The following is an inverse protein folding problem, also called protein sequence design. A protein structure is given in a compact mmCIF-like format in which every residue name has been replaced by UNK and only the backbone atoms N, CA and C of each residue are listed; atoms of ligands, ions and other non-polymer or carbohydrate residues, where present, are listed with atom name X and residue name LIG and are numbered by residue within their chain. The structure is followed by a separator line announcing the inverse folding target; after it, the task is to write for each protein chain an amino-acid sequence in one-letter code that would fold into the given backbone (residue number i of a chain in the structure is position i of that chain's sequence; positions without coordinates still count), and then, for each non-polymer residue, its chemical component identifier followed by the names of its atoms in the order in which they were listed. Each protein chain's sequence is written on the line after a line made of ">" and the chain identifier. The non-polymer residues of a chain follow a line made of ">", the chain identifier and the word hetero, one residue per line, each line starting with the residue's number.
data_IF_068059644712
#
_entry.id   IF_068059644712
#
_cell.length_a   1.000
_cell.length_b   1.000
_cell.length_c   1.000
_cell.angle_alpha   90.00
_cell.angle_beta   90.00
_cell.angle_gamma   90.00
#
_symmetry.space_group_name_H-M   'P 1'
#
loop_
_entity.id
_entity.type
_entity.pdbx_description
1 polymer ?
#
# COMPACT_ATOMS: atom_id res chain seq x y z
N UNK A 1 30.19 -15.94 5.87
CA UNK A 1 29.41 -15.94 4.54
C UNK A 1 28.17 -16.37 5.00
N UNK A 2 28.25 -17.30 5.40
CA UNK A 2 26.36 -18.51 5.81
C UNK A 2 25.48 -17.24 6.62
N UNK A 3 25.98 -17.06 7.82
CA UNK A 3 24.97 -16.42 8.56
C UNK A 3 24.74 -14.86 7.96
N UNK A 4 25.18 -14.08 7.32
CA UNK A 4 24.37 -13.39 6.42
C UNK A 4 22.98 -13.39 5.49
N UNK A 5 23.50 -14.61 4.66
CA UNK A 5 22.46 -15.02 3.77
C UNK A 5 21.03 -15.40 4.13
N UNK A 6 21.30 -16.19 5.70
CA UNK A 6 20.21 -16.97 6.19
C UNK A 6 19.35 -15.45 6.82
N UNK A 7 20.18 -14.81 7.35
CA UNK A 7 19.55 -13.07 7.66
C UNK A 7 18.41 -12.57 6.72
N UNK A 8 19.12 -12.38 5.33
CA UNK A 8 18.57 -11.75 4.44
C UNK A 8 17.19 -12.83 3.53
N UNK A 9 17.31 -13.76 3.70
CA UNK A 9 16.04 -14.96 3.32
C UNK A 9 15.23 -14.73 4.49
N UNK A 10 15.31 -15.03 5.71
CA UNK A 10 14.58 -14.64 6.69
C UNK A 10 13.53 -13.32 6.84
N UNK A 11 14.70 -12.24 6.05
CA UNK A 11 13.54 -10.86 6.21
C UNK A 11 12.77 -11.08 4.88
N UNK A 12 13.27 -11.15 3.67
CA UNK A 12 12.84 -11.60 2.54
C UNK A 12 11.44 -12.36 2.20
N UNK A 13 11.27 -13.49 3.18
CA UNK A 13 10.21 -14.45 3.94
C UNK A 13 9.35 -13.14 4.49
N UNK A 14 9.63 -13.01 5.26
CA UNK A 14 8.62 -12.18 6.38
C UNK A 14 8.35 -11.40 5.57
N UNK A 15 8.78 -10.18 4.88
CA UNK A 15 7.87 -9.20 3.66
C UNK A 15 7.15 -9.67 2.47
N UNK A 16 7.57 -10.94 2.39
CA UNK A 16 6.54 -11.66 1.13
C UNK A 16 5.18 -11.84 2.00
N UNK A 17 5.48 -12.60 3.25
CA UNK A 17 4.06 -13.03 3.82
C UNK A 17 3.17 -12.03 4.43
N UNK A 18 3.76 -10.45 4.98
CA UNK A 18 3.30 -9.49 5.28
C UNK A 18 2.61 -8.82 3.92
N UNK A 19 3.40 -8.64 2.54
CA UNK A 19 2.94 -8.13 1.14
C UNK A 19 1.75 -9.11 0.71
N UNK A 20 1.77 -10.39 0.71
CA UNK A 20 0.49 -11.32 0.26
C UNK A 20 -1.01 -10.72 1.57
N UNK A 21 -0.74 -10.72 3.10
CA UNK A 21 -1.23 -10.26 3.73
C UNK A 21 -2.14 -8.93 2.87
N UNK A 22 -1.49 -8.22 2.52
CA UNK A 22 -1.64 -6.97 2.34
C UNK A 22 -2.22 -6.90 0.60
N UNK A 23 -1.98 -7.80 0.24
CA UNK A 23 -3.06 -8.11 -1.24
C UNK A 23 -4.11 -9.06 -0.99
N UNK A 24 -4.29 -9.70 -0.14
CA UNK A 24 -5.35 -10.08 0.41
C UNK A 24 -6.51 -8.91 1.10
N UNK A 25 -5.95 -8.48 1.76
CA UNK A 25 -6.61 -7.19 2.28
C UNK A 25 -7.27 -5.90 1.94
N UNK A 26 -6.17 -5.74 0.21
CA UNK A 26 -6.52 -4.45 -1.04
C UNK A 26 -7.87 -5.78 -1.80
N UNK A 27 -7.79 -7.09 -1.98
CA UNK A 27 -8.51 -7.86 -3.20
C UNK A 27 -10.01 -7.53 -1.89
N UNK A 28 -9.55 -7.99 -0.71
CA UNK A 28 -11.09 -8.43 -0.37
C UNK A 28 -11.82 -6.85 0.13
N UNK A 29 -11.21 -6.41 0.65
CA UNK A 29 -11.50 -4.64 1.05
C UNK A 29 -12.02 -3.96 0.06
N UNK A 30 -11.77 -3.66 -1.76
CA UNK A 30 -12.10 -4.07 -3.28
C UNK A 30 -13.67 -4.71 -3.27
N UNK A 31 -13.63 -5.96 -3.06
CA UNK A 31 -14.85 -6.79 -2.87
C UNK A 31 -16.40 -6.07 -1.59
N UNK A 32 -15.48 -6.06 -0.63
CA UNK A 32 -16.35 -5.57 0.72
C UNK A 32 -17.15 -4.42 0.22
N UNK A 33 -16.12 -3.22 0.13
CA UNK A 33 -16.57 -2.03 -0.35
C UNK A 33 -17.44 -2.12 -1.71
N UNK A 34 -17.25 -2.56 -2.20
CA UNK A 34 -17.85 -2.26 -3.92
C UNK A 34 -19.15 -1.36 -3.63
N UNK A 35 -20.10 -1.63 -3.19
CA UNK A 35 -20.83 -1.12 -2.78
C UNK A 35 -21.13 0.45 -2.55
N UNK A 36 -19.85 0.92 -2.60
CA UNK A 36 -19.64 2.72 -1.68
C UNK A 36 -18.35 3.02 -3.21
N UNK A 37 -18.82 4.04 -3.74
CA UNK A 37 -18.03 4.76 -5.44
C UNK A 37 -16.67 4.72 -4.67
N UNK A 38 -15.40 4.29 -4.78
CA UNK A 38 -13.72 4.53 -4.72
C UNK A 38 -13.86 4.70 -3.43
N UNK A 39 -14.44 3.89 -2.75
CA UNK A 39 -14.39 4.07 -0.86
C UNK A 39 -13.54 2.17 -0.86
N UNK A 40 -12.28 1.91 -0.11
CA UNK A 40 -11.28 0.80 -0.53
C UNK A 40 -10.15 1.25 0.41
N UNK A 41 -9.33 -0.07 0.65
CA UNK A 41 -8.30 -0.39 1.06
C UNK A 41 -7.33 -0.54 0.67
N UNK A 42 -6.47 -0.04 -0.87
CA UNK A 42 -6.30 -0.07 -1.83
C UNK A 42 -4.95 1.33 -1.41
N UNK A 43 -5.57 2.38 -1.21
CA UNK A 43 -4.63 3.36 -0.93
C UNK A 43 -3.70 3.12 0.27
N UNK A 44 -4.34 2.36 1.75
CA UNK A 44 -3.64 1.74 2.74
C UNK A 44 -2.67 1.28 2.34
N UNK A 45 -3.23 0.01 1.65
CA UNK A 45 -2.43 -1.44 1.28
C UNK A 45 -0.83 -0.79 0.42
N UNK A 46 -0.99 0.07 -0.59
CA UNK A 46 -0.15 0.73 -1.54
C UNK A 46 1.07 1.50 -0.68
N UNK A 47 0.18 2.65 0.07
CA UNK A 47 1.37 3.68 1.24
C UNK A 47 1.73 2.63 1.96
N UNK A 48 1.18 1.32 2.77
CA UNK A 48 1.99 0.55 3.78
C UNK A 48 3.19 -0.53 2.86
N UNK A 49 2.66 -0.87 1.99
CA UNK A 49 3.46 -1.62 1.26
C UNK A 49 5.31 -1.32 0.49
N UNK A 50 4.53 0.37 0.24
CA UNK A 50 5.65 1.48 -0.22
C UNK A 50 6.94 1.51 0.75
N UNK A 51 6.26 1.83 2.20
CA UNK A 51 6.60 2.67 3.60
C UNK A 51 7.41 1.20 4.59
N UNK A 52 6.71 0.43 4.54
CA UNK A 52 7.37 -0.77 5.37
C UNK A 52 8.44 -1.47 4.78
N UNK A 53 8.21 -1.67 3.26
CA UNK A 53 8.66 -3.17 2.70
C UNK A 53 9.94 -2.36 1.92
N UNK A 54 9.64 -0.67 0.97
CA UNK A 54 10.38 -0.58 0.10
C UNK A 54 9.89 -0.22 -1.36
N UNK A 55 10.58 -0.42 -2.36
CA UNK A 55 9.88 -0.39 -3.92
C UNK A 55 9.77 -1.49 -4.55
N UNK A 56 10.20 -2.42 -4.59
CA UNK A 56 10.06 -3.83 -4.97
C UNK A 56 8.51 -3.74 -4.60
N UNK A 57 8.20 -3.82 -3.39
CA UNK A 57 7.01 -4.10 -2.83
C UNK A 57 6.05 -2.90 -2.80
N UNK A 58 6.07 -1.63 -3.23
CA UNK A 58 5.16 -0.88 -3.20
C UNK A 58 4.79 -0.90 -4.60
N UNK A 59 5.42 -1.44 -5.59
CA UNK A 59 4.89 -1.97 -6.90
C UNK A 59 4.32 -3.27 -6.84
N UNK A 60 4.53 -4.29 -6.18
CA UNK A 60 4.29 -5.44 -6.74
C UNK A 60 2.86 -5.28 -5.94
N UNK A 61 2.51 -4.94 -5.00
CA UNK A 61 1.29 -5.18 -3.77
C UNK A 61 0.17 -4.20 -4.29
N UNK A 62 0.38 -3.25 -4.62
CA UNK A 62 -0.73 -2.05 -5.64
C UNK A 62 -1.38 -3.46 -6.93
N UNK A 63 0.03 -3.31 -7.60
CA UNK A 63 -0.35 -4.21 -8.98
C UNK A 63 -0.69 -5.25 -9.35
N UNK A 64 -0.76 -6.20 -8.33
CA UNK A 64 -1.00 -7.73 -8.06
C UNK A 64 -2.56 -7.85 -7.83
N UNK A 65 -2.52 -6.54 -6.86
CA UNK A 65 -4.00 -6.52 -6.28
C UNK A 65 -5.07 -6.06 -7.12
N UNK A 66 -4.74 -4.95 -8.00
CA UNK A 66 -5.75 -4.57 -9.14
C UNK A 66 -5.59 -5.17 -10.11
N UNK A 67 -4.50 -6.17 -10.81
CA UNK A 67 -4.66 -7.20 -11.04
C UNK A 67 -5.60 -8.09 -11.09
N UNK A 68 -5.74 -8.49 -9.76
CA UNK A 68 -6.59 -9.82 -9.24
C UNK A 68 -8.07 -9.27 -9.33
N UNK A 69 -8.02 -8.12 -8.57
CA UNK A 69 -9.79 -7.27 -8.56
C UNK A 69 -10.13 -7.22 -10.05
N UNK A 70 -9.22 -6.64 -10.74
CA UNK A 70 -9.73 -6.91 -12.11
C UNK A 70 -10.24 -7.80 -13.06
N UNK A 71 -10.08 -8.88 -13.16
CA UNK A 71 -9.84 -10.04 -13.48
C UNK A 71 -11.08 -10.77 -13.22
N UNK A 72 -11.14 -10.12 -11.75
CA UNK A 72 -13.04 -11.04 -10.63
C UNK A 72 -14.00 -9.93 -11.23
N UNK A 73 -14.15 -8.79 -11.77
CA UNK A 73 -15.04 -7.56 -11.83
C UNK A 73 -15.12 -7.08 -13.09
N UNK A 74 -13.90 -7.12 -14.11
CA UNK A 74 -13.63 -6.86 -15.37
C UNK A 74 -13.10 -5.58 -15.11
N UNK A 75 -12.59 -4.31 -16.10
CA UNK A 75 -12.17 -3.19 -16.71
C UNK A 75 -12.19 -3.28 -17.61
N UNK A 76 -12.30 -2.04 -18.00
CA UNK A 76 -12.12 -1.11 -18.97
C UNK A 76 -10.83 -0.29 -19.91
N UNK A 77 -11.00 0.78 -20.63
CA UNK A 77 -9.62 0.88 -20.79
C UNK A 77 -8.83 1.96 -19.89
N UNK A 78 -9.68 2.38 -19.02
CA UNK A 78 -9.45 3.21 -18.10
C UNK A 78 -8.20 2.34 -17.21
N UNK A 79 -7.79 1.15 -16.90
CA UNK A 79 -7.16 0.78 -16.14
C UNK A 79 -5.55 0.88 -16.64
N UNK A 80 -5.05 1.24 -17.47
CA UNK A 80 -4.03 2.66 -17.76
C UNK A 80 -3.57 3.15 -16.94
N UNK A 81 -4.71 4.53 -16.82
CA UNK A 81 -4.52 5.32 -15.82
C UNK A 81 -4.74 5.01 -14.23
N UNK A 82 -5.66 4.22 -14.02
CA UNK A 82 -5.23 3.11 -12.62
C UNK A 82 -4.01 2.78 -12.33
N UNK A 83 -3.79 2.08 -12.62
CA UNK A 83 -2.95 0.94 -12.56
C UNK A 83 -1.52 1.87 -12.65
N UNK A 84 -1.00 3.00 -13.72
CA UNK A 84 -0.13 3.61 -13.67
C UNK A 84 -0.67 4.92 -12.43
N UNK A 85 -1.45 5.10 -11.91
CA UNK A 85 -1.44 5.96 -10.80
C UNK A 85 -1.15 5.30 -9.48
N UNK A 86 -1.11 3.93 -9.26
CA UNK A 86 -1.09 2.87 -8.22
C UNK A 86 0.19 2.50 -8.18
N UNK A 87 0.98 2.24 -9.59
CA UNK A 87 2.52 2.17 -9.52
C UNK A 87 3.31 3.74 -9.21
N UNK A 88 2.79 5.09 -9.54
CA UNK A 88 2.91 6.30 -8.51
C UNK A 88 3.26 6.56 -7.68
N UNK A 89 1.57 5.88 -7.19
CA UNK A 89 1.44 6.06 -5.43
C UNK A 89 2.13 5.12 -4.83
N UNK A 90 2.76 3.63 -5.38
CA UNK A 90 3.02 2.70 -4.44
C UNK A 90 5.37 3.59 -4.45
N UNK A 91 5.60 3.97 -5.54
CA UNK A 91 7.03 4.20 -5.75
C UNK A 91 6.69 5.62 -4.97
N UNK A 92 6.11 6.93 -4.95
CA UNK A 92 6.33 7.62 -4.05
C UNK A 92 6.22 7.36 -2.47
N UNK A 93 5.26 6.38 -2.00
CA UNK A 93 5.92 5.82 -0.67
C UNK A 93 7.13 5.22 -0.72
N UNK A 94 7.22 4.52 -1.36
CA UNK A 94 8.64 3.89 -1.32
C UNK A 94 9.85 4.91 -0.89
N UNK A 95 9.62 6.50 -1.50
CA UNK A 95 10.87 7.22 -1.59
C UNK A 95 10.69 7.68 0.16
N UNK A 96 9.50 7.50 0.64
CA UNK A 96 9.31 8.36 2.31
C UNK A 96 9.61 7.21 3.25
N UNK A 97 10.25 5.68 2.69
CA UNK A 97 10.76 4.86 3.38
C UNK A 97 11.93 4.96 5.14
N UNK A 98 12.87 5.66 4.00
CA UNK A 98 14.07 6.07 5.21
C UNK A 98 13.60 6.99 6.17
N UNK A 99 12.78 7.97 5.33
CA UNK A 99 12.44 9.09 7.10
C UNK A 99 11.30 8.79 7.67
N UNK A 100 10.46 7.08 7.27
CA UNK A 100 9.11 6.69 8.21
C UNK A 100 9.60 5.50 8.77
N UNK A 101 11.28 5.58 8.89
CA UNK A 101 12.09 4.53 9.98
C UNK A 101 11.83 5.04 11.14
N UNK A 102 12.36 5.97 11.36
CA UNK A 102 12.06 6.46 12.84
C UNK A 102 11.10 6.99 13.19
N UNK A 103 10.23 7.54 12.28
CA UNK A 103 8.51 7.92 12.58
C UNK A 103 7.60 6.25 13.35
N UNK A 104 7.59 5.23 12.37
CA UNK A 104 7.36 4.47 12.81
C UNK A 104 7.59 3.90 14.29
N UNK A 105 8.68 4.57 15.10
CA UNK A 105 8.54 4.11 16.34
C UNK A 105 7.91 5.15 17.54
N UNK A 106 6.69 6.20 16.87
CA UNK A 106 5.58 6.73 17.32
C UNK A 106 4.41 6.88 16.56
N UNK A 107 3.67 5.83 16.84
CA UNK A 107 2.43 5.47 16.33
C UNK A 107 1.68 6.59 16.12
N UNK A 108 1.20 7.70 16.78
CA UNK A 108 0.60 8.79 16.20
C UNK A 108 0.99 9.75 15.16
N UNK A 109 2.51 9.82 15.58
CA UNK A 109 3.06 10.56 14.41
C UNK A 109 3.10 9.60 12.93
N UNK A 110 3.27 8.40 13.03
CA UNK A 110 3.32 7.42 12.07
C UNK A 110 1.47 7.76 10.93
N UNK A 111 0.82 7.19 11.63
CA UNK A 111 -0.88 7.46 11.21
C UNK A 111 -1.03 8.48 10.86
N UNK A 112 -0.93 9.68 11.11
CA UNK A 112 -0.80 11.32 11.10
C UNK A 112 0.08 11.31 9.71
N UNK A 113 0.74 11.18 9.74
CA UNK A 113 1.59 10.95 8.12
C UNK A 113 0.98 9.84 7.06
N UNK A 114 0.65 8.75 7.42
CA UNK A 114 0.31 7.57 6.71
C UNK A 114 -1.45 8.40 6.22
N UNK A 115 -1.92 9.07 7.03
CA UNK A 115 -3.22 9.35 6.46
C UNK A 115 -3.12 11.11 5.31
N UNK A 116 -1.54 11.54 5.62
CA UNK A 116 -1.79 13.27 5.10
C UNK A 116 -1.31 12.22 3.95
N UNK A 117 -0.34 11.27 3.45
CA UNK A 117 0.02 10.99 2.39
C UNK A 117 -0.97 10.11 1.33
N UNK A 118 -2.62 9.51 2.37
CA UNK A 118 -3.60 9.31 1.80
C UNK A 118 -4.46 10.20 1.07
N UNK A 119 -4.53 11.11 1.80
CA UNK A 119 -4.92 12.31 1.36
C UNK A 119 -4.63 12.72 0.19
N UNK A 120 -3.05 12.88 -0.01
CA UNK A 120 -2.22 13.47 -1.27
C UNK A 120 -2.58 12.30 -2.58
N UNK A 121 -2.58 11.13 -2.10
CA UNK A 121 -2.69 9.77 -3.08
C UNK A 121 -4.00 10.07 -3.44
N UNK A 122 -5.10 10.54 -3.06
CA UNK A 122 -6.69 10.32 -3.14
C UNK A 122 -6.49 11.78 -4.36
N UNK A 123 -6.25 12.42 -4.21
CA UNK A 123 -5.96 14.00 -5.24
C UNK A 123 -4.99 13.63 -6.06
N UNK A 124 -4.13 12.71 -6.16
CA UNK A 124 -2.98 12.87 -7.20
C UNK A 124 -4.17 11.39 -7.97
N UNK A 125 -4.69 10.68 -7.58
CA UNK A 125 -5.74 9.67 -8.34
C UNK A 125 -6.37 10.31 -8.66
N UNK A 126 -7.53 10.91 -8.23
CA UNK A 126 -8.23 11.59 -9.05
C UNK A 126 -8.21 12.53 -9.69
N UNK A 127 -6.88 13.11 -10.31
CA UNK A 127 -6.61 14.34 -10.68
C UNK A 127 -6.33 13.24 -12.18
N UNK A 128 -5.53 12.68 -12.17
CA UNK A 128 -4.76 11.47 -13.02
C UNK A 128 -5.79 10.67 -14.02
N UNK A 129 -6.70 9.92 -13.02
CA UNK A 129 -7.76 9.09 -13.43
C UNK A 129 -8.96 9.80 -14.41
N UNK A 130 -9.28 11.26 -13.66
CA UNK A 130 -10.21 11.82 -14.41
C UNK A 130 -9.57 12.35 -15.87
N UNK A 131 -8.61 13.00 -15.82
CA UNK A 131 -7.57 13.03 -17.06
C UNK A 131 -7.35 12.05 -18.16
N UNK A 132 -7.35 10.83 -17.94
CA UNK A 132 -7.32 9.64 -18.62
C UNK A 132 -9.01 9.43 -19.22
N UNK A 133 -10.20 9.66 -18.13
CA UNK A 133 -11.60 9.84 -18.85
C UNK A 133 -11.94 10.40 -19.91
N UNK A 134 -11.47 12.07 -19.15
CA UNK A 134 -11.45 12.91 -20.55
C UNK A 134 -10.19 12.51 -21.48
N UNK A 135 -9.21 11.41 -21.37
CA UNK A 135 -8.82 11.75 -22.93
C UNK A 135 -8.80 10.33 -23.51
N UNK A 136 -9.46 9.00 -23.07
CA UNK A 136 -9.47 8.21 -23.74
C UNK A 136 -10.77 7.62 -24.08
N UNK A 137 -11.92 8.60 -23.21
CA UNK A 137 -13.25 8.37 -23.74
C UNK A 137 -14.15 9.58 -24.29
N UNK A 138 -15.44 9.94 -24.97
CA UNK A 138 -15.87 10.65 -25.46
C UNK A 138 -17.03 11.03 -25.06
N UNK A 139 -17.18 11.34 -23.20
CA UNK A 139 -17.81 11.96 -22.78
C UNK A 139 -17.84 13.27 -22.92
N UNK A 140 -16.76 13.96 -23.37
CA UNK A 140 -16.13 15.07 -22.96
C UNK A 140 -15.47 15.83 -24.43
N UNK A 141 -15.41 17.05 -24.36
CA UNK A 141 -14.78 17.48 -25.56
C UNK A 141 -12.98 18.08 -25.42
N UNK A 142 -12.43 17.89 -26.31
CA UNK A 142 -11.25 16.89 -26.03
C UNK A 142 -10.49 18.83 -26.10
N UNK A 143 -10.79 19.67 -25.43
CA UNK A 143 -10.22 21.21 -24.87
C UNK A 143 -10.29 20.93 -23.54
N UNK A 144 -9.94 22.23 -23.10
CA UNK A 144 -9.99 22.68 -21.49
C UNK A 144 -11.28 22.52 -21.01
N UNK A 145 -12.00 22.95 -21.27
CA UNK A 145 -13.48 23.00 -21.23
C UNK A 145 -14.20 21.86 -20.61
N UNK A 146 -13.75 20.45 -21.63
CA UNK A 146 -14.00 19.28 -21.31
C UNK A 146 -13.35 18.58 -20.38
N UNK A 147 -11.89 19.07 -20.37
CA UNK A 147 -11.72 18.30 -19.13
C UNK A 147 -11.76 18.94 -17.17
N UNK A 148 -11.86 20.17 -17.68
CA UNK A 148 -12.46 21.06 -16.50
C UNK A 148 -13.72 20.53 -16.41
N UNK A 149 -14.61 19.61 -17.08
CA UNK A 149 -15.97 19.27 -16.95
C UNK A 149 -15.79 18.02 -16.37
N UNK A 150 -15.02 17.01 -17.06
CA UNK A 150 -14.15 15.28 -16.54
C UNK A 150 -14.13 15.97 -14.91
N UNK A 151 -12.93 17.27 -14.17
CA UNK A 151 -13.05 16.89 -13.36
C UNK A 151 -14.07 17.75 -12.42
N UNK A 152 -14.91 18.46 -12.57
CA UNK A 152 -16.41 19.00 -12.04
C UNK A 152 -16.82 17.35 -11.67
N UNK A 153 -17.11 16.55 -12.96
CA UNK A 153 -18.33 15.49 -12.81
C UNK A 153 -17.29 14.53 -11.64
N UNK A 154 -16.34 14.42 -11.73
CA UNK A 154 -15.65 13.31 -10.24
C UNK A 154 -15.65 13.93 -9.36
N UNK A 155 -15.77 15.03 -8.83
CA UNK A 155 -15.67 15.64 -7.72
C UNK A 155 -16.86 14.75 -6.45
N UNK A 156 -17.92 13.63 -7.25
CA UNK A 156 -18.34 13.09 -6.25
C UNK A 156 -17.46 12.27 -5.80
N UNK A 157 -16.81 11.59 -6.53
CA UNK A 157 -16.13 10.77 -6.50
C UNK A 157 -14.71 10.90 -5.73
N UNK A 158 -13.98 11.99 -5.75
CA UNK A 158 -13.21 12.46 -4.54
C UNK A 158 -13.88 12.56 -3.32
N UNK A 159 -14.69 13.07 -2.90
CA UNK A 159 -15.58 13.30 -1.76
C UNK A 159 -15.38 11.89 -1.01
N UNK A 160 -16.17 10.97 -1.92
CA UNK A 160 -16.31 9.56 -1.43
C UNK A 160 -14.68 8.83 -0.76
N UNK A 161 -13.85 9.08 -2.00
CA UNK A 161 -12.32 8.47 -1.31
C UNK A 161 -12.03 8.79 -0.81
N UNK A 162 -12.23 10.48 -0.50
CA UNK A 162 -11.30 11.03 0.80
C UNK A 162 -11.86 10.96 2.12
N UNK A 163 -12.99 11.09 2.53
CA UNK A 163 -14.04 10.63 3.26
C UNK A 163 -13.29 9.14 3.67
N UNK A 164 -13.48 8.07 2.95
CA UNK A 164 -12.93 6.92 3.09
C UNK A 164 -11.91 6.86 3.48
N UNK A 165 -10.64 7.53 2.66
CA UNK A 165 -9.05 7.19 3.21
C UNK A 165 -8.78 7.87 4.54
N UNK A 166 -9.27 8.89 4.96
CA UNK A 166 -9.66 9.50 6.02
C UNK A 166 -9.76 8.70 7.11
N UNK A 167 -10.84 7.61 7.22
CA UNK A 167 -11.05 6.73 8.15
C UNK A 167 -9.90 5.27 7.96
N UNK A 168 -9.91 4.88 6.53
CA UNK A 168 -9.85 3.50 6.24
C UNK A 168 -7.88 3.69 6.59
N UNK A 169 -7.46 4.85 6.11
CA UNK A 169 -5.85 4.75 6.01
C UNK A 169 -5.49 4.92 7.45
N UNK A 170 -5.85 6.05 8.11
CA UNK A 170 -5.32 5.63 9.78
C UNK A 170 -5.40 4.31 10.65
N UNK A 171 -6.81 3.92 10.70
CA UNK A 171 -7.18 2.09 10.86
C UNK A 171 -6.28 1.15 10.61
N UNK A 172 -6.45 0.67 9.45
CA UNK A 172 -5.28 0.22 8.60
C UNK A 172 -3.88 0.21 9.10
N UNK A 173 -3.69 1.64 9.06
CA UNK A 173 -1.79 1.86 9.38
C UNK A 173 -2.03 1.59 10.58
N UNK A 174 -2.57 1.45 11.41
CA UNK A 174 -2.20 1.57 13.02
C UNK A 174 -2.09 0.19 13.02
N UNK A 175 -3.34 -0.60 12.64
CA UNK A 175 -3.41 -2.40 13.14
C UNK A 175 -2.10 -3.00 12.34
N UNK A 176 -1.92 -2.49 10.81
CA UNK A 176 -0.96 -3.24 10.50
C UNK A 176 0.55 -2.79 11.04
N UNK A 177 0.96 -1.60 11.40
CA UNK A 177 2.45 -1.43 11.75
C UNK A 177 2.28 -2.17 12.73
N UNK A 178 1.04 -2.46 13.87
CA UNK A 178 1.06 -3.37 15.24
C UNK A 178 1.80 -4.88 14.69
N UNK A 179 0.90 -5.58 13.70
CA UNK A 179 1.53 -7.00 13.32
C UNK A 179 2.44 -6.55 12.73
N UNK A 180 3.15 -5.95 11.66
CA UNK A 180 4.46 -5.62 11.09
C UNK A 180 5.32 -5.49 12.23
N UNK A 181 5.40 -4.70 13.27
CA UNK A 181 6.65 -5.41 14.56
C UNK A 181 6.91 -6.13 15.58
N UNK A 182 5.14 -6.60 15.66
CA UNK A 182 5.34 -7.97 16.40
C UNK A 182 6.25 -8.87 15.35
N UNK A 183 5.86 -9.13 13.72
CA UNK A 183 6.99 -9.94 13.08
C UNK A 183 8.05 -9.63 12.84
N UNK A 184 8.26 -8.50 13.30
CA UNK A 184 10.09 -8.11 13.75
C UNK A 184 10.54 -8.90 14.44
N UNK A 185 9.48 -8.50 15.99
CA UNK A 185 10.21 -9.03 17.23
C UNK A 185 10.66 -10.71 17.73
N UNK A 186 9.42 -11.21 17.11
CA UNK A 186 9.25 -12.67 16.96
C UNK A 186 10.92 -13.12 16.92
N UNK A 187 10.87 -12.17 15.86
CA UNK A 187 12.14 -13.14 15.13
C UNK A 187 13.60 -12.72 15.75
N UNK A 188 13.84 -11.32 16.43
CA UNK A 188 14.75 -10.98 17.17
C UNK A 188 15.16 -12.21 18.88
N UNK A 189 13.90 -12.50 19.03
CA UNK A 189 13.99 -13.44 19.97
C UNK A 189 14.02 -14.96 19.46
N UNK A 190 14.21 -15.50 18.62
CA UNK A 190 14.64 -16.56 18.10
C UNK A 190 15.65 -16.94 17.82
N UNK A 191 16.82 -15.82 16.40
CA UNK A 191 17.61 -15.68 16.33
C UNK A 191 18.79 -15.57 17.86
N UNK A 192 18.49 -14.79 19.02
CA UNK A 192 18.95 -14.90 20.31
C UNK A 192 19.27 -16.22 20.77
N UNK A 193 18.09 -16.90 20.91
CA UNK A 193 18.24 -18.09 21.59
C UNK A 193 18.75 -19.08 20.49
N UNK A 194 18.85 -18.55 19.05
CA UNK A 194 19.69 -20.00 18.80
C UNK A 194 21.30 -19.73 18.56
N UNK A 195 21.47 -18.35 19.06
CA UNK A 195 22.87 -18.12 19.13
C UNK A 195 23.51 -18.06 20.39
N UNK A 196 22.49 -18.47 21.71
CA UNK A 196 23.05 -18.73 22.93
C UNK A 196 22.84 -20.03 23.38
N UNK A 197 22.19 -20.95 22.29
CA UNK A 197 22.65 -22.16 22.30
C UNK A 197 23.88 -22.85 21.51
N UNK A 198 23.93 -22.34 20.47
CA UNK A 198 25.61 -22.51 19.64
C UNK A 198 26.93 -21.98 20.41
N UNK A 199 26.45 -21.31 21.29
CA UNK A 199 27.42 -20.64 22.04
C UNK A 199 27.83 -21.41 23.42
N UNK A 200 26.70 -23.06 24.03
CA UNK A 200 26.96 -23.26 25.25
C UNK A 200 28.20 -23.98 24.76
N UNK A 201 29.23 -24.49 25.80
CA UNK A 201 30.20 -25.52 26.03
C UNK A 201 28.99 -26.88 25.92
N UNK A 202 29.60 -27.66 24.83
CA UNK A 202 29.21 -28.95 25.40
C UNK A 202 29.59 -29.54 26.43
N UNK A 203 29.51 -29.11 27.70
CA UNK A 203 30.14 -30.27 28.73
C UNK A 203 29.41 -31.71 28.17
N UNK A 204 30.72 -32.06 27.75
CA UNK A 204 30.35 -33.59 27.68
C UNK A 204 30.53 -34.26 29.18
N UNK A 205 29.38 -35.22 29.27
CA UNK A 205 28.98 -36.16 30.18
C UNK A 205 30.24 -37.02 30.00
#
# INVERSE_FOLDING_TARGET
>A
MQNTNILKHNQNLRYTLFAAMLIMIGVFGRWALSLFPNVETLTAITLLSGVLLGSRWGIIVPLVTVAISDIMYGNDAIFIYTWSAWLIIGLGASLAKERMRWIQKKPILFVGSMTAFGIIASLFFFLWTNFGVWQLFHFYPKNITGLLASYIAGLPFLKFSLTGNIIIVPFVSITLLWIFKKLCERQNISQTSALKYAHQPHEEK
#
